data_IF_728637263864
#
_entry.id   IF_728637263864
#
_cell.length_a   1.000
_cell.length_b   1.000
_cell.length_c   1.000
_cell.angle_alpha   90.00
_cell.angle_beta   90.00
_cell.angle_gamma   90.00
#
_symmetry.space_group_name_H-M   'P 1'
#
loop_
_entity.id
_entity.type
_entity.pdbx_description
1 polymer ?
#
# COMPACT_ATOMS: atom_id res chain seq x y z
N UNK A 1 10.35 10.35 27.30
CA UNK A 1 11.29 10.79 25.81
C UNK A 1 10.76 9.87 24.80
N UNK A 2 11.45 8.72 24.62
CA UNK A 2 11.44 7.47 23.18
C UNK A 2 9.92 7.28 22.64
N UNK A 3 8.63 7.48 23.51
CA UNK A 3 7.57 7.25 23.39
C UNK A 3 7.11 8.56 22.13
N UNK A 4 7.34 9.90 23.64
CA UNK A 4 6.85 10.92 22.50
C UNK A 4 7.46 11.34 21.57
N UNK A 5 8.45 10.71 21.09
CA UNK A 5 9.28 11.03 20.17
C UNK A 5 8.64 10.13 18.49
N UNK A 6 8.25 8.36 19.52
CA UNK A 6 7.39 7.62 18.52
C UNK A 6 6.14 8.48 18.45
N UNK A 7 5.56 9.18 19.21
CA UNK A 7 3.91 9.94 19.28
C UNK A 7 3.80 10.57 18.35
N UNK A 8 5.29 11.56 18.14
CA UNK A 8 5.46 12.50 17.19
C UNK A 8 5.00 11.90 15.69
N UNK A 9 6.23 10.59 15.38
CA UNK A 9 5.80 10.31 14.13
C UNK A 9 5.09 9.62 13.43
N UNK A 10 4.27 8.87 14.46
CA UNK A 10 2.90 8.60 14.18
C UNK A 10 1.50 9.51 14.01
N UNK A 11 1.91 10.69 14.64
CA UNK A 11 0.99 12.19 14.75
C UNK A 11 1.27 13.09 13.42
N UNK A 12 2.70 12.63 12.61
CA UNK A 12 3.01 13.21 11.43
C UNK A 12 2.47 12.32 10.16
N UNK A 13 2.67 11.35 10.61
CA UNK A 13 1.66 10.17 9.26
C UNK A 13 1.00 9.73 9.23
N UNK A 14 -0.06 10.22 10.55
CA UNK A 14 -1.64 9.99 10.46
C UNK A 14 -2.32 9.89 9.95
N UNK A 15 -3.14 8.73 9.23
CA UNK A 15 -3.90 8.77 8.06
C UNK A 15 -4.89 10.10 7.50
N UNK A 16 -5.47 10.34 8.81
CA UNK A 16 -6.77 10.80 8.97
C UNK A 16 -6.39 12.39 8.23
N UNK A 17 -5.56 13.25 9.00
CA UNK A 17 -5.26 14.59 8.95
C UNK A 17 -4.31 14.63 7.61
N UNK A 18 -3.74 13.81 7.18
CA UNK A 18 -2.89 13.66 5.83
C UNK A 18 -4.43 14.31 4.47
N UNK A 19 -5.53 12.91 5.01
CA UNK A 19 -6.48 12.96 3.98
C UNK A 19 -7.30 14.24 3.80
N UNK A 20 -7.05 14.39 5.45
CA UNK A 20 -8.21 16.15 5.34
C UNK A 20 -7.58 17.25 4.52
N UNK A 21 -6.62 17.12 4.51
CA UNK A 21 -5.76 18.08 4.33
C UNK A 21 -5.36 18.19 2.97
N UNK A 22 -5.12 16.81 2.19
CA UNK A 22 -5.00 16.73 0.66
C UNK A 22 -6.65 16.93 0.13
N UNK A 23 -7.61 16.50 0.42
CA UNK A 23 -9.09 16.99 -0.30
C UNK A 23 -9.04 18.25 -0.27
N UNK A 24 -9.01 18.96 0.90
CA UNK A 24 -8.81 20.22 0.95
C UNK A 24 -8.54 20.87 -0.14
N UNK A 25 -7.05 20.58 -0.65
CA UNK A 25 -5.92 20.86 -1.78
C UNK A 25 -6.83 20.99 -2.58
N UNK A 26 -7.84 19.93 -3.29
CA UNK A 26 -8.26 19.81 -4.15
C UNK A 26 -9.27 20.76 -4.72
N UNK A 27 -9.94 21.66 -3.81
CA UNK A 27 -10.69 22.74 -4.18
C UNK A 27 -12.34 21.49 -5.08
N UNK A 28 -12.53 20.87 -4.51
CA UNK A 28 -13.56 19.71 -5.10
C UNK A 28 -15.01 21.20 -5.64
N UNK A 29 -15.48 20.97 -6.77
CA UNK A 29 -16.71 21.53 -7.09
C UNK A 29 -17.77 20.92 -6.28
N UNK A 30 -18.52 21.94 -5.29
CA UNK A 30 -20.25 21.32 -4.73
C UNK A 30 -21.04 20.80 -5.44
N UNK A 31 -21.00 21.21 -6.56
CA UNK A 31 -22.60 20.64 -7.32
C UNK A 31 -21.79 19.00 -7.76
N UNK A 32 -20.61 18.58 -7.46
CA UNK A 32 -20.09 17.24 -7.96
C UNK A 32 -20.29 15.96 -7.10
N UNK A 33 -20.98 14.81 -7.66
CA UNK A 33 -21.16 13.90 -6.48
C UNK A 33 -19.66 13.33 -6.29
N UNK A 34 -19.63 12.89 -5.01
CA UNK A 34 -18.16 12.37 -4.93
C UNK A 34 -18.91 10.88 -4.12
N UNK A 35 -17.24 10.06 -4.85
CA UNK A 35 -18.01 8.29 -4.19
C UNK A 35 -16.40 7.83 -4.19
N UNK A 36 -16.10 7.71 -2.60
CA UNK A 36 -15.54 6.90 -1.81
C UNK A 36 -15.11 5.39 -2.51
N UNK A 37 -13.51 5.05 -2.58
CA UNK A 37 -12.92 3.84 -2.13
C UNK A 37 -12.10 4.15 -1.45
N UNK A 38 -11.92 3.58 -0.46
CA UNK A 38 -10.94 3.33 0.48
C UNK A 38 -10.57 2.20 0.79
N UNK A 39 -9.27 1.97 0.44
CA UNK A 39 -9.27 0.44 0.30
C UNK A 39 -7.70 0.52 1.37
N UNK A 40 -7.19 -0.59 2.47
CA UNK A 40 -6.24 -0.78 2.77
C UNK A 40 -6.13 -0.34 4.24
N UNK A 41 -5.18 -1.26 4.95
CA UNK A 41 -5.25 -1.06 6.29
C UNK A 41 -5.50 0.19 7.46
N UNK A 42 -5.20 1.63 6.41
CA UNK A 42 -5.74 2.89 6.65
C UNK A 42 -7.51 3.45 6.39
N UNK A 43 -7.69 2.48 5.85
CA UNK A 43 -8.94 2.58 4.89
C UNK A 43 -10.10 3.56 5.49
N UNK A 44 -10.32 2.85 6.98
CA UNK A 44 -11.31 3.39 7.81
C UNK A 44 -10.84 4.74 7.88
N UNK A 45 -9.97 5.28 8.92
CA UNK A 45 -9.58 6.97 9.36
C UNK A 45 -9.06 7.35 8.01
N UNK A 46 -9.08 7.02 6.68
CA UNK A 46 -8.84 8.14 5.71
C UNK A 46 -10.59 8.29 5.16
N UNK A 47 -10.90 7.16 4.81
CA UNK A 47 -12.40 7.24 4.70
C UNK A 47 -13.56 8.29 5.33
N UNK A 48 -13.22 8.26 6.88
CA UNK A 48 -13.69 8.88 8.03
C UNK A 48 -13.33 10.39 8.21
N UNK A 49 -11.58 10.77 7.85
CA UNK A 49 -11.52 12.10 7.60
C UNK A 49 -12.15 12.94 6.04
N UNK A 50 -12.25 11.90 4.78
CA UNK A 50 -13.18 12.21 3.64
C UNK A 50 -14.58 12.99 4.16
N UNK A 51 -15.19 11.97 4.72
CA UNK A 51 -16.68 12.17 5.35
C UNK A 51 -16.52 13.52 5.90
N UNK A 52 -15.74 13.73 6.87
CA UNK A 52 -15.75 14.57 7.44
C UNK A 52 -15.23 16.13 7.05
N UNK A 53 -14.37 16.05 5.71
CA UNK A 53 -13.91 17.21 5.23
C UNK A 53 -15.31 17.58 3.94
N UNK A 54 -16.13 16.60 3.58
CA UNK A 54 -17.65 16.56 2.46
C UNK A 54 -18.70 17.00 3.25
N UNK A 55 -18.58 16.67 4.87
CA UNK A 55 -19.57 17.29 5.67
C UNK A 55 -19.51 19.09 5.65
N UNK A 56 -18.36 19.10 6.19
CA UNK A 56 -17.77 20.53 6.70
C UNK A 56 -17.85 21.35 5.16
N UNK A 57 -17.85 21.26 4.00
CA UNK A 57 -17.65 21.42 2.96
C UNK A 57 -19.01 21.69 1.89
N UNK A 58 -20.17 20.75 2.83
CA UNK A 58 -21.47 20.68 2.17
C UNK A 58 -21.40 19.82 0.41
N UNK A 59 -20.14 18.75 0.33
CA UNK A 59 -20.07 17.90 -0.54
C UNK A 59 -20.97 16.94 -0.16
N UNK A 60 -21.88 16.34 -1.49
CA UNK A 60 -22.45 15.05 -0.86
C UNK A 60 -22.18 13.83 -1.18
N UNK A 61 -21.58 12.64 -0.62
CA UNK A 61 -21.15 11.87 -0.79
C UNK A 61 -22.74 10.69 -1.11
N UNK A 62 -22.53 10.10 -2.16
CA UNK A 62 -23.37 9.77 -2.57
C UNK A 62 -23.65 7.91 -2.84
N UNK A 63 -22.01 7.59 -2.36
CA UNK A 63 -21.88 6.20 -2.18
C UNK A 63 -19.91 5.59 -2.05
N UNK A 64 -19.61 4.96 -1.86
CA UNK A 64 -18.69 4.25 -2.21
C UNK A 64 -18.64 2.74 -1.51
N UNK A 65 -16.97 2.64 -1.32
CA UNK A 65 -17.14 1.39 -0.16
C UNK A 65 -15.44 1.41 0.88
N UNK A 66 -15.50 0.89 1.72
CA UNK A 66 -14.24 1.29 2.76
C UNK A 66 -13.85 -0.40 2.91
N UNK A 67 -12.88 -1.01 2.35
CA UNK A 67 -12.04 -2.11 2.50
C UNK A 67 -11.12 -2.59 3.35
N UNK A 68 -10.70 -3.16 4.54
CA UNK A 68 -10.35 -2.78 5.69
C UNK A 68 -9.70 -4.34 6.06
N UNK A 69 -9.07 -5.06 6.82
CA UNK A 69 -8.43 -5.77 7.32
C UNK A 69 -9.62 -6.94 7.83
N UNK A 70 -9.88 -5.57 8.63
CA UNK A 70 -10.58 -5.98 10.32
C UNK A 70 -12.30 -5.69 10.08
N UNK A 71 -12.94 -5.99 11.00
CA UNK A 71 -14.53 -5.76 10.72
C UNK A 71 -14.32 -4.42 11.70
N UNK A 72 -15.53 -3.21 11.16
CA UNK A 72 -15.75 -2.16 12.06
C UNK A 72 -17.01 -1.48 11.51
N UNK A 73 -17.37 -0.38 11.70
CA UNK A 73 -18.47 0.37 11.65
C UNK A 73 -18.15 0.88 10.34
N UNK A 74 -19.16 1.80 9.44
CA UNK A 74 -19.13 2.30 8.27
C UNK A 74 -18.87 3.70 9.18
N UNK A 75 -17.96 4.32 8.07
CA UNK A 75 -17.64 5.81 8.62
C UNK A 75 -18.84 6.78 8.37
N UNK A 76 -19.54 6.25 7.33
CA UNK A 76 -21.02 6.95 6.40
C UNK A 76 -22.29 6.09 6.20
N UNK A 77 -23.46 6.31 6.28
CA UNK A 77 -24.66 5.38 5.63
C UNK A 77 -24.70 4.97 4.07
N UNK A 78 -23.88 5.78 3.28
CA UNK A 78 -23.79 5.25 2.14
C UNK A 78 -22.84 4.69 1.63
N UNK A 79 -21.51 4.37 2.44
CA UNK A 79 -20.73 3.69 2.16
C UNK A 79 -20.72 1.91 2.94
N UNK A 80 -20.73 1.32 2.13
CA UNK A 80 -20.35 -0.37 2.02
C UNK A 80 -19.01 -0.60 2.99
N UNK A 81 -18.91 -1.20 4.17
CA UNK A 81 -18.13 -1.47 4.75
C UNK A 81 -17.70 -2.42 4.63
N UNK A 82 -16.61 -3.37 4.17
CA UNK A 82 -16.19 -4.50 3.80
C UNK A 82 -14.76 -5.01 4.47
N UNK A 83 -14.75 -6.31 4.31
CA UNK A 83 -13.31 -6.86 5.03
C UNK A 83 -12.82 -7.24 3.80
N UNK A 84 -11.62 -7.28 4.12
CA UNK A 84 -10.79 -8.21 2.85
C UNK A 84 -9.61 -9.17 3.85
N UNK A 85 -9.26 -10.10 2.94
CA UNK A 85 -8.37 -11.22 3.72
C UNK A 85 -6.64 -10.82 3.25
N UNK A 86 -5.99 -10.79 4.64
CA UNK A 86 -4.46 -10.28 3.90
C UNK A 86 -3.85 -11.43 4.81
N UNK A 87 -2.34 -11.24 4.17
CA UNK A 87 -1.64 -11.11 3.06
C UNK A 87 -2.18 -11.77 1.86
N UNK A 88 -2.78 -12.64 1.74
CA UNK A 88 -2.99 -13.64 0.73
C UNK A 88 -4.64 -13.37 0.95
N UNK A 89 -5.07 -13.14 -0.98
CA UNK A 89 -6.56 -12.44 -0.51
C UNK A 89 -7.39 -14.09 -0.97
N UNK A 90 -8.50 -13.60 -0.07
CA UNK A 90 -9.55 -15.11 0.01
C UNK A 90 -11.04 -15.02 -0.31
N UNK A 91 -11.78 -15.29 -0.05
CA UNK A 91 -13.36 -15.39 -0.17
C UNK A 91 -13.62 -13.66 0.14
N UNK A 92 -12.99 -13.21 1.52
CA UNK A 92 -13.45 -12.06 1.83
C UNK A 92 -12.91 -11.11 0.64
N UNK A 93 -11.85 -10.89 0.15
CA UNK A 93 -11.14 -9.93 -0.91
C UNK A 93 -11.96 -10.31 -1.93
N UNK A 94 -12.85 -11.44 -2.81
CA UNK A 94 -13.10 -11.56 -3.65
C UNK A 94 -14.48 -10.65 -3.24
N UNK A 95 -15.53 -10.72 -2.38
CA UNK A 95 -16.80 -10.34 -2.09
C UNK A 95 -16.66 -8.77 -2.29
N UNK A 96 -15.66 -8.32 -1.86
CA UNK A 96 -14.92 -6.93 -1.85
C UNK A 96 -14.69 -6.53 -2.70
N UNK A 97 -14.05 -7.12 -3.73
CA UNK A 97 -13.56 -6.92 -4.96
C UNK A 97 -14.30 -6.60 -6.12
N UNK A 98 -15.78 -8.43 -5.72
CA UNK A 98 -17.26 -7.52 -6.73
C UNK A 98 -18.38 -6.60 -5.83
N UNK A 99 -18.09 -6.02 -4.60
CA UNK A 99 -18.78 -4.76 -4.52
C UNK A 99 -18.01 -3.43 -4.91
N UNK A 100 -16.47 -3.70 -5.06
CA UNK A 100 -15.80 -2.80 -5.61
C UNK A 100 -16.26 -2.84 -7.25
N UNK A 101 -16.46 -3.95 -8.23
CA UNK A 101 -16.91 -3.44 -9.62
C UNK A 101 -18.60 -2.87 -9.25
N UNK A 102 -19.56 -3.28 -8.58
CA UNK A 102 -21.08 -3.00 -8.60
C UNK A 102 -20.97 -1.23 -8.72
N UNK A 103 -19.98 -0.98 -7.43
CA UNK A 103 -19.69 0.48 -7.10
C UNK A 103 -18.95 1.24 -8.34
N UNK A 104 -18.57 1.05 -8.36
CA UNK A 104 -17.19 1.64 -9.57
C UNK A 104 -18.32 1.77 -10.82
N UNK A 105 -19.11 0.81 -11.35
CA UNK A 105 -19.69 0.76 -12.61
C UNK A 105 -21.02 2.16 -12.48
N UNK A 106 -20.79 2.65 -13.61
CA UNK A 106 -21.70 3.65 -14.25
C UNK A 106 -21.46 4.87 -13.63
N UNK A 107 -20.08 5.14 -13.15
CA UNK A 107 -19.54 6.80 -13.33
C UNK A 107 -19.55 7.26 -14.30
N UNK A 108 -20.38 8.92 -14.24
CA UNK A 108 -20.35 10.10 -15.13
C UNK A 108 -19.00 10.52 -15.18
N UNK A 109 -19.07 11.61 -15.94
CA UNK A 109 -17.85 12.77 -16.05
C UNK A 109 -18.05 13.45 -14.96
N UNK A 110 -19.78 13.72 -14.79
CA UNK A 110 -19.84 14.82 -13.53
C UNK A 110 -19.57 14.38 -12.34
N UNK A 111 -19.05 13.20 -11.76
CA UNK A 111 -18.79 12.38 -10.87
C UNK A 111 -17.16 12.60 -10.43
N UNK A 112 -16.88 13.06 -8.89
CA UNK A 112 -15.43 12.54 -8.68
C UNK A 112 -15.42 11.39 -7.71
N UNK A 113 -14.41 10.53 -8.05
CA UNK A 113 -14.02 9.34 -7.30
C UNK A 113 -12.85 9.64 -6.41
N UNK A 114 -12.80 9.34 -5.14
CA UNK A 114 -11.90 9.62 -4.04
C UNK A 114 -11.40 8.38 -4.21
N UNK A 115 -10.38 7.84 -4.46
CA UNK A 115 -9.48 6.49 -4.27
C UNK A 115 -8.66 6.95 -2.88
N UNK A 116 -8.75 6.40 -2.12
CA UNK A 116 -7.92 6.42 -0.38
C UNK A 116 -7.66 5.06 -0.62
N UNK A 117 -5.88 5.11 -0.47
CA UNK A 117 -5.31 3.94 -0.75
C UNK A 117 -3.88 3.67 0.74
N UNK A 118 -3.86 2.57 0.88
CA UNK A 118 -2.48 2.16 1.77
C UNK A 118 -2.24 0.92 1.67
N UNK A 119 -1.31 0.30 2.76
CA UNK A 119 -0.61 -0.51 2.70
C UNK A 119 -1.71 -1.89 2.68
N UNK A 120 -1.47 -3.55 2.03
CA UNK A 120 -2.15 -4.07 2.32
C UNK A 120 -3.64 -4.17 0.79
N UNK A 121 -3.80 -3.23 0.12
CA UNK A 121 -4.86 -2.84 -0.58
C UNK A 121 -5.10 -3.64 -1.47
N UNK A 122 -3.43 -4.69 -2.57
CA UNK A 122 -3.79 -5.39 -3.36
C UNK A 122 -4.50 -6.44 -3.17
N UNK A 123 -3.91 -7.02 -1.74
CA UNK A 123 -4.36 -8.45 -1.32
C UNK A 123 -6.30 -8.06 -0.88
N UNK A 124 -6.41 -7.19 -0.33
CA UNK A 124 -7.61 -6.99 0.18
C UNK A 124 -8.72 -6.75 -1.13
N UNK A 125 -8.93 -6.10 -1.69
CA UNK A 125 -9.30 -6.62 -2.82
C UNK A 125 -8.86 -7.49 -3.80
N UNK A 126 -8.27 -8.29 -3.85
CA UNK A 126 -7.42 -9.25 -4.82
C UNK A 126 -8.54 -10.46 -5.30
N UNK A 127 -8.79 -10.15 -6.62
CA UNK A 127 -9.35 -10.72 -7.37
C UNK A 127 -8.38 -10.82 -9.05
N UNK A 128 -9.23 -11.88 -9.13
CA UNK A 128 -8.53 -12.88 -10.76
C UNK A 128 -9.61 -11.76 -11.67
N UNK A 129 -8.34 -11.58 -12.86
CA UNK A 129 -8.90 -10.76 -14.00
C UNK A 129 -9.66 -11.89 -14.48
N UNK A 130 -10.57 -11.73 -15.05
CA UNK A 130 -11.33 -12.91 -16.08
C UNK A 130 -11.21 -14.35 -16.73
N UNK A 131 -12.22 -15.15 -16.79
CA UNK A 131 -11.54 -16.16 -17.01
C UNK A 131 -10.23 -16.83 -15.82
N UNK A 132 -9.64 -16.14 -14.85
CA UNK A 132 -8.75 -16.90 -13.77
C UNK A 132 -10.31 -17.58 -12.64
N UNK A 133 -10.03 -18.60 -12.19
CA UNK A 133 -10.35 -19.29 -11.51
C UNK A 133 -9.92 -18.48 -9.81
N UNK A 134 -10.75 -18.56 -8.75
CA UNK A 134 -10.22 -17.94 -7.72
C UNK A 134 -9.57 -18.76 -7.08
N UNK A 135 -9.72 -20.15 -7.15
CA UNK A 135 -8.76 -20.91 -6.97
C UNK A 135 -6.98 -20.87 -7.35
N UNK A 136 -7.02 -21.13 -8.56
CA UNK A 136 -5.53 -20.48 -9.14
C UNK A 136 -5.24 -19.21 -9.12
N UNK A 137 -5.89 -18.10 -8.76
CA UNK A 137 -5.03 -17.13 -8.16
C UNK A 137 -4.87 -16.97 -7.08
N UNK A 138 -5.12 -17.87 -5.59
CA UNK A 138 -4.88 -18.21 -4.58
C UNK A 138 -3.68 -19.15 -5.13
N UNK A 139 -3.32 -19.77 -5.89
CA UNK A 139 -2.44 -21.00 -5.71
C UNK A 139 -0.98 -19.78 -6.34
N UNK A 140 -1.30 -19.05 -7.29
CA UNK A 140 -0.32 -18.40 -7.78
C UNK A 140 0.12 -16.98 -6.64
N UNK A 141 -0.77 -16.77 -5.82
CA UNK A 141 0.09 -16.48 -4.69
C UNK A 141 1.10 -17.04 -3.41
N UNK A 142 0.50 -18.29 -3.54
CA UNK A 142 0.86 -19.11 -2.64
C UNK A 142 2.28 -19.80 -3.63
N UNK A 143 2.32 -19.95 -4.52
CA UNK A 143 3.47 -20.09 -5.54
C UNK A 143 4.69 -19.08 -5.61
N UNK A 144 4.39 -17.87 -5.42
CA UNK A 144 4.87 -17.01 -5.45
C UNK A 144 5.87 -16.80 -3.91
N UNK A 145 5.04 -16.40 -2.74
CA UNK A 145 5.71 -16.36 -1.40
C UNK A 145 7.02 -17.31 -1.46
N UNK A 146 6.20 -18.48 -2.22
CA UNK A 146 7.42 -19.96 -2.02
C UNK A 146 8.46 -19.69 -2.92
N UNK A 147 8.74 -18.55 -3.81
CA UNK A 147 9.49 -18.44 -4.81
C UNK A 147 10.66 -18.58 -4.75
N UNK A 148 11.34 -16.98 -3.57
CA UNK A 148 12.37 -16.64 -3.86
C UNK A 148 12.70 -15.23 -4.87
N UNK A 149 11.83 -15.03 -5.35
CA UNK A 149 11.51 -13.62 -6.00
C UNK A 149 11.81 -12.70 -5.38
N UNK A 150 12.54 -12.00 -5.88
CA UNK A 150 12.68 -10.35 -5.13
C UNK A 150 10.86 -9.52 -5.40
N UNK A 151 10.43 -9.02 -4.04
CA UNK A 151 9.21 -8.17 -4.29
C UNK A 151 8.70 -7.09 -5.65
N UNK A 152 9.98 -6.82 -6.47
CA UNK A 152 9.73 -6.13 -7.64
C UNK A 152 8.94 -6.85 -8.38
N UNK A 153 9.77 -8.34 -8.97
CA UNK A 153 9.11 -9.04 -9.93
C UNK A 153 7.97 -10.20 -9.35
N UNK A 154 7.88 -10.26 -7.85
CA UNK A 154 6.67 -11.32 -7.52
C UNK A 154 5.40 -10.12 -7.52
N UNK A 155 5.68 -8.63 -7.27
CA UNK A 155 4.64 -8.02 -7.91
C UNK A 155 4.14 -7.67 -9.12
N UNK A 156 5.33 -7.35 -9.87
CA UNK A 156 4.78 -7.41 -11.29
C UNK A 156 4.30 -8.12 -11.98
N UNK A 157 4.07 -9.71 -11.26
CA UNK A 157 3.41 -10.86 -11.68
C UNK A 157 2.20 -10.75 -11.48
N UNK A 158 1.97 -10.78 -10.12
CA UNK A 158 0.46 -10.44 -9.31
C UNK A 158 -0.21 -9.78 -9.69
N UNK A 159 -0.01 -8.57 -10.57
CA UNK A 159 -0.51 -7.66 -10.89
C UNK A 159 -1.31 -7.91 -12.19
N UNK A 160 -0.55 -8.32 -13.03
CA UNK A 160 -0.92 -9.21 -14.30
C UNK A 160 -2.26 -10.01 -13.94
N UNK A 161 -2.34 -10.66 -13.34
CA UNK A 161 -3.78 -11.86 -12.84
C UNK A 161 -4.46 -10.93 -12.28
N UNK A 162 -4.55 -9.75 -11.60
CA UNK A 162 -5.35 -8.67 -10.29
C UNK A 162 -6.13 -8.12 -11.68
N UNK A 163 -7.39 -7.97 -11.11
CA UNK A 163 -8.95 -7.30 -11.70
C UNK A 163 -8.56 -6.11 -11.41
N UNK A 164 -7.69 -5.59 -10.30
CA UNK A 164 -7.89 -3.87 -9.68
C UNK A 164 -6.64 -3.50 -9.65
N UNK A 165 -5.77 -4.09 -9.63
CA UNK A 165 -4.44 -3.48 -9.83
C UNK A 165 -3.58 -3.29 -11.53
N UNK A 166 -2.49 -2.52 -11.35
CA UNK A 166 -2.16 -2.19 -12.89
C UNK A 166 -3.12 -0.98 -13.83
N UNK A 167 -3.58 -0.13 -13.11
CA UNK A 167 -4.28 1.09 -14.08
C UNK A 167 -5.57 0.74 -14.26
N UNK A 168 -6.64 -0.93 -13.41
CA UNK A 168 -7.54 -1.43 -13.77
C UNK A 168 -8.67 -0.74 -12.96
N UNK A 169 -8.16 -0.19 -11.92
CA UNK A 169 -10.03 0.62 -11.24
C UNK A 169 -9.52 1.71 -11.97
N UNK A 170 -8.58 2.74 -12.02
CA UNK A 170 -8.71 3.66 -13.20
C UNK A 170 -9.40 3.49 -14.33
N UNK A 171 -9.47 2.18 -14.98
CA UNK A 171 -10.48 2.01 -16.49
C UNK A 171 -12.09 1.46 -15.69
N UNK A 172 -11.94 1.11 -14.70
CA UNK A 172 -13.46 1.21 -14.40
C UNK A 172 -14.56 2.37 -13.29
N UNK A 173 -13.36 3.07 -12.92
CA UNK A 173 -13.69 4.56 -12.47
C UNK A 173 -13.89 5.46 -13.95
N UNK A 174 -13.52 5.47 -14.78
CA UNK A 174 -13.91 6.24 -16.24
C UNK A 174 -15.18 6.69 -16.50
N UNK A 175 -15.75 7.56 -16.91
CA UNK A 175 -15.03 9.29 -17.37
C UNK A 175 -14.78 9.88 -15.73
N UNK A 176 -15.00 9.07 -15.43
CA UNK A 176 -15.26 10.14 -13.36
C UNK A 176 -13.99 10.87 -13.37
N UNK A 177 -13.71 12.22 -12.68
CA UNK A 177 -12.47 12.58 -12.11
C UNK A 177 -12.18 12.03 -10.90
N UNK A 178 -10.89 11.38 -10.99
CA UNK A 178 -10.60 10.61 -10.01
C UNK A 178 -9.36 10.57 -9.32
N UNK A 179 -9.48 11.29 -8.03
CA UNK A 179 -8.23 11.55 -7.08
C UNK A 179 -7.49 10.34 -6.36
N UNK A 180 -6.93 9.55 -6.61
CA UNK A 180 -5.72 8.64 -5.66
C UNK A 180 -5.07 9.02 -5.16
N UNK A 181 -5.23 9.32 -3.42
CA UNK A 181 -4.82 9.55 -2.38
C UNK A 181 -3.89 8.43 -1.61
N UNK A 182 -2.79 8.20 -1.81
CA UNK A 182 -2.23 6.78 -1.28
C UNK A 182 -1.30 7.71 -0.18
N UNK A 183 -1.07 6.81 0.93
CA UNK A 183 -0.62 6.35 2.00
C UNK A 183 0.45 5.36 1.69
N UNK A 184 1.85 5.74 1.76
CA UNK A 184 3.11 4.77 1.26
C UNK A 184 3.84 4.25 2.68
N UNK A 185 3.81 2.59 2.28
CA UNK A 185 4.76 1.80 2.94
C UNK A 185 5.57 1.20 2.19
N UNK A 186 5.76 2.01 1.32
CA UNK A 186 7.10 1.62 0.14
C UNK A 186 8.33 2.36 0.11
N UNK A 187 9.49 1.81 -0.24
CA UNK A 187 10.75 2.24 -0.50
C UNK A 187 10.38 3.36 -2.18
N UNK A 188 10.89 4.59 -1.60
CA UNK A 188 11.23 4.93 -3.27
C UNK A 188 9.67 5.87 -3.51
N UNK A 189 7.94 5.50 -2.81
CA UNK A 189 7.37 6.07 -2.81
C UNK A 189 6.57 6.13 -3.86
N UNK A 190 6.35 4.82 -5.05
CA UNK A 190 6.72 4.49 -6.45
C UNK A 190 5.12 4.66 -6.64
N UNK A 191 3.66 5.00 -6.44
CA UNK A 191 2.40 4.44 -6.49
C UNK A 191 1.94 3.67 -7.56
N UNK A 192 3.29 3.20 -8.61
CA UNK A 192 2.85 1.78 -9.46
C UNK A 192 3.32 0.52 -8.53
N UNK A 193 3.77 0.37 -7.12
CA UNK A 193 3.86 -0.23 -6.47
C UNK A 193 2.81 -0.33 -5.40
N UNK A 194 2.85 0.63 -4.73
CA UNK A 194 1.59 1.14 -3.98
C UNK A 194 0.45 0.30 -4.06
N UNK A 195 -0.15 -0.27 -3.65
CA UNK A 195 -1.88 -1.17 -4.20
C UNK A 195 -1.58 -1.87 -5.10
N UNK A 196 -0.09 -2.03 -5.72
CA UNK A 196 0.04 -2.56 -7.24
C UNK A 196 -0.29 -1.50 -8.29
N UNK A 197 -0.49 -0.38 -7.94
CA UNK A 197 -0.63 0.76 -9.00
C UNK A 197 -2.06 0.75 -9.43
N UNK A 198 -3.32 0.81 -8.86
CA UNK A 198 -4.80 0.66 -9.13
C UNK A 198 -5.00 1.41 -10.00
N UNK A 199 -4.40 3.00 -9.81
CA UNK A 199 -4.86 4.30 -10.65
C UNK A 199 -4.00 4.77 -11.33
N UNK A 200 -2.67 3.83 -12.08
CA UNK A 200 -1.21 4.56 -12.66
C UNK A 200 -1.26 3.52 -13.72
N UNK A 201 -0.79 4.15 -14.79
CA UNK A 201 -0.53 3.26 -15.60
C UNK A 201 0.80 2.10 -15.63
N UNK A 202 0.45 1.03 -16.29
CA UNK A 202 1.36 -0.29 -16.26
C UNK A 202 2.35 -0.48 -17.14
N UNK A 203 3.90 -0.14 -16.96
CA UNK A 203 4.87 -0.08 -18.05
C UNK A 203 5.26 -1.52 -18.51
N UNK A 204 4.71 -2.47 -17.53
CA UNK A 204 5.04 -4.02 -17.63
C UNK A 204 4.60 -4.75 -18.48
N UNK A 205 5.38 -5.40 -19.92
CA UNK A 205 4.64 -6.03 -20.75
C UNK A 205 4.68 -7.91 -20.41
N UNK A 206 3.48 -8.08 -20.96
CA UNK A 206 3.39 -9.48 -20.46
C UNK A 206 4.45 -10.53 -21.09
N UNK A 207 5.61 -10.18 -22.62
CA UNK A 207 6.92 -10.78 -22.16
C UNK A 207 7.54 -10.64 -21.10
N UNK A 208 7.73 -9.65 -20.77
CA UNK A 208 9.14 -9.53 -19.59
C UNK A 208 7.80 -10.50 -17.94
N UNK A 209 6.39 -10.44 -17.89
CA UNK A 209 5.96 -11.69 -17.05
C UNK A 209 6.91 -12.76 -17.33
N UNK A 210 6.81 -13.22 -18.46
CA UNK A 210 7.20 -14.69 -18.87
C UNK A 210 8.31 -14.84 -18.80
N UNK A 211 9.21 -13.54 -19.12
CA UNK A 211 10.26 -14.13 -19.08
C UNK A 211 11.13 -14.50 -17.19
N UNK A 212 10.37 -13.13 -16.82
CA UNK A 212 10.68 -13.66 -15.64
C UNK A 212 10.23 -14.53 -14.71
N UNK A 213 8.75 -15.35 -15.29
CA UNK A 213 8.23 -16.38 -14.91
C UNK A 213 9.31 -17.73 -15.80
N UNK A 214 9.83 -17.79 -16.23
CA UNK A 214 11.14 -18.53 -17.33
C UNK A 214 12.35 -18.89 -15.91
N UNK A 215 12.92 -17.51 -16.34
CA UNK A 215 14.31 -17.40 -15.41
C UNK A 215 14.22 -17.90 -14.17
N UNK A 216 12.60 -17.78 -12.87
CA UNK A 216 12.67 -18.52 -12.09
C UNK A 216 12.14 -19.87 -11.94
N UNK A 217 12.44 -20.75 -12.75
CA UNK A 217 11.06 -21.68 -13.48
C UNK A 217 9.77 -21.82 -12.42
N UNK A 218 9.34 -20.60 -12.76
CA UNK A 218 7.70 -20.47 -12.42
C UNK A 218 6.49 -20.87 -13.32
N UNK A 219 7.11 -20.62 -14.44
CA UNK A 219 6.58 -20.73 -15.69
C UNK A 219 4.85 -21.63 -16.07
N UNK A 220 6.56 -23.25 -15.97
CA UNK A 220 5.71 -25.02 -15.88
C UNK A 220 4.61 -24.78 -14.57
N UNK A 221 4.90 -24.16 -13.54
CA UNK A 221 4.38 -24.48 -12.56
C UNK A 221 3.09 -23.59 -12.04
N UNK A 222 2.43 -22.37 -12.67
CA UNK A 222 1.77 -21.95 -13.25
C UNK A 222 0.36 -22.55 -13.39
N UNK A 223 -1.10 -22.62 -12.81
CA UNK A 223 -1.58 -22.95 -13.17
C UNK A 223 -2.19 -23.31 -15.47
N UNK A 224 -2.93 -24.27 -15.19
CA UNK A 224 -3.32 -23.81 -16.83
C UNK A 224 -4.31 -22.80 -17.19
N UNK A 225 -4.56 -21.89 -16.66
CA UNK A 225 -5.79 -21.09 -16.56
C UNK A 225 -4.76 -19.99 -17.21
N UNK A 226 -4.11 -19.38 -16.06
CA UNK A 226 -2.69 -18.42 -16.13
C UNK A 226 -1.70 -18.53 -17.11
N UNK A 227 -1.61 -19.61 -17.37
CA UNK A 227 -0.93 -20.08 -18.97
C UNK A 227 -1.52 -19.45 -20.15
N UNK A 228 -2.64 -20.29 -20.18
CA UNK A 228 -3.62 -19.55 -21.27
C UNK A 228 -3.72 -18.12 -21.17
N UNK A 229 -4.10 -17.34 -20.10
CA UNK A 229 -4.29 -16.03 -20.62
C UNK A 229 -2.60 -15.34 -20.91
N UNK A 230 -2.04 -15.95 -20.21
CA UNK A 230 -0.46 -15.01 -20.61
C UNK A 230 -0.70 -15.60 -22.51
N UNK A 231 -0.81 -16.69 -22.73
CA UNK A 231 -0.77 -16.91 -23.75
C UNK A 231 -1.57 -15.84 -24.85
N UNK A 232 -2.89 -15.63 -24.28
CA UNK A 232 -3.79 -14.79 -25.37
C UNK A 232 -3.35 -13.11 -25.22
N UNK A 233 -2.60 -12.62 -24.08
CA UNK A 233 -2.36 -11.63 -24.20
C UNK A 233 -1.35 -11.42 -25.21
N UNK A 234 -0.15 -12.29 -25.16
CA UNK A 234 1.14 -12.64 -26.34
C UNK A 234 0.41 -12.53 -27.80
N UNK A 235 -0.66 -13.20 -27.75
CA UNK A 235 -1.87 -13.04 -29.44
C UNK A 235 -2.42 -12.23 -29.57
N UNK A 236 -2.70 -11.10 -28.52
CA UNK A 236 -3.17 -9.56 -28.64
C UNK A 236 -4.65 -9.94 -28.79
N UNK A 237 -5.11 -11.38 -27.95
CA UNK A 237 -6.83 -11.98 -28.24
C UNK A 237 -7.29 -11.22 -26.83
N UNK A 238 -6.87 -10.78 -25.97
CA UNK A 238 -6.86 -10.17 -24.62
C UNK A 238 -6.05 -8.87 -24.51
N UNK A 239 -6.14 -7.98 -24.36
CA UNK A 239 -5.56 -6.75 -24.21
C UNK A 239 -4.44 -6.74 -23.00
N UNK A 240 -3.50 -6.14 -23.40
CA UNK A 240 -2.60 -5.55 -22.14
C UNK A 240 -2.71 -4.94 -20.84
N UNK A 241 -2.33 -4.93 -19.54
CA UNK A 241 -2.59 -3.93 -19.00
C UNK A 241 -3.00 -2.47 -19.20
N UNK A 242 -3.45 -1.73 -19.39
CA UNK A 242 -3.65 -0.26 -19.50
C UNK A 242 -2.04 0.26 -19.81
N UNK A 243 -1.46 0.95 -20.43
CA UNK A 243 -0.37 1.67 -20.72
C UNK A 243 -0.82 3.23 -20.62
N UNK A 244 0.51 4.22 -20.39
CA UNK A 244 0.74 5.28 -20.23
C UNK A 244 -0.06 6.01 -21.72
N UNK A 245 -0.71 7.09 -21.77
CA UNK A 245 -1.65 7.36 -22.47
C UNK A 245 -2.56 6.96 -23.29
N UNK A 246 -3.61 6.12 -22.00
CA UNK A 246 -4.54 5.12 -22.25
C UNK A 246 -5.52 6.33 -21.79
N UNK A 247 -6.91 6.78 -22.49
CA UNK A 247 -7.69 8.11 -22.44
C UNK A 247 -7.82 8.06 -20.91
N UNK A 248 -8.40 6.60 -20.15
CA UNK A 248 -8.52 6.67 -18.95
C UNK A 248 -7.85 7.33 -18.06
N UNK A 249 -6.89 7.42 -18.07
CA UNK A 249 -5.89 8.39 -17.11
C UNK A 249 -5.90 9.80 -17.45
N UNK A 250 -6.24 10.03 -18.39
CA UNK A 250 -6.39 12.04 -18.62
C UNK A 250 -7.14 12.55 -17.38
N UNK A 251 -8.20 12.09 -16.41
CA UNK A 251 -8.90 12.57 -15.82
C UNK A 251 -8.44 12.11 -13.50
N UNK A 252 -7.46 11.75 -14.25
CA UNK A 252 -6.68 11.22 -12.96
C UNK A 252 -5.59 11.78 -12.63
N UNK A 253 -5.85 12.05 -11.10
CA UNK A 253 -4.43 12.28 -10.43
C UNK A 253 -4.02 11.66 -9.35
N UNK A 254 -3.13 11.24 -9.10
CA UNK A 254 -2.26 10.47 -7.93
C UNK A 254 -1.21 10.76 -7.24
N UNK A 255 -1.70 11.28 -5.63
CA UNK A 255 -0.54 11.65 -4.77
C UNK A 255 -0.69 10.83 -3.62
N UNK A 256 0.68 10.77 -3.38
CA UNK A 256 1.25 10.26 -1.87
C UNK A 256 1.48 11.51 -0.96
N UNK A 257 0.01 11.15 0.33
CA UNK A 257 -0.08 12.23 0.84
C UNK A 257 0.83 11.55 2.40
N UNK A 258 1.08 10.75 2.98
CA UNK A 258 1.95 10.65 3.31
C UNK A 258 2.71 9.05 3.61
N UNK A 259 4.21 9.01 4.11
CA UNK A 259 5.08 7.95 4.10
C UNK A 259 6.02 7.49 5.04
N UNK A 260 6.87 6.93 5.03
CA UNK A 260 7.95 6.87 6.10
C UNK A 260 8.52 8.09 6.08
N UNK A 261 9.10 9.12 5.05
CA UNK A 261 9.90 10.59 5.63
C UNK A 261 8.65 11.25 6.32
N UNK A 262 7.47 11.50 5.88
CA UNK A 262 6.99 12.56 6.85
C UNK A 262 7.12 11.74 8.60
N UNK A 263 7.08 10.40 8.50
CA UNK A 263 6.84 9.82 10.05
C UNK A 263 8.55 10.70 11.01
N UNK A 264 9.49 10.19 9.73
CA UNK A 264 10.50 10.49 10.71
C UNK A 264 10.72 12.36 10.75
N UNK A 265 10.35 12.79 10.03
CA UNK A 265 10.63 14.55 10.02
C UNK A 265 9.65 14.49 11.28
N UNK A 266 8.81 14.08 11.69
CA UNK A 266 7.73 14.58 12.87
C UNK A 266 8.52 13.68 14.40
N UNK A 267 9.33 12.79 13.63
CA UNK A 267 10.15 12.05 15.35
C UNK A 267 11.31 13.17 15.84
N UNK A 268 11.79 13.72 14.51
CA UNK A 268 13.22 14.24 14.30
C UNK A 268 12.18 15.80 14.88
N UNK A 269 11.40 16.46 14.77
CA UNK A 269 10.69 17.59 15.36
C UNK A 269 10.50 16.97 16.84
N UNK A 270 9.47 16.60 17.29
CA UNK A 270 9.54 16.00 18.55
C UNK A 270 10.62 15.98 19.38
N UNK A 271 11.96 15.45 18.65
CA UNK A 271 13.45 15.40 19.55
C UNK A 271 14.00 16.96 19.26
N UNK A 272 13.56 17.90 18.25
CA UNK A 272 14.58 19.05 18.22
C UNK A 272 14.07 20.06 19.28
N UNK A 273 12.43 19.41 19.60
CA UNK A 273 11.33 20.13 20.40
C UNK A 273 11.95 19.85 21.66
N UNK A 274 12.82 19.11 22.41
CA UNK A 274 13.49 18.90 23.67
C UNK A 274 14.97 19.29 23.29
N UNK A 275 15.59 19.45 22.66
CA UNK A 275 16.95 20.24 22.69
C UNK A 275 17.98 18.89 22.11
N UNK A 276 17.44 17.90 21.77
CA UNK A 276 17.90 17.13 21.04
C UNK A 276 18.90 17.78 19.74
N UNK A 277 19.86 17.58 19.80
CA UNK A 277 20.65 17.01 18.33
C UNK A 277 20.43 16.15 17.44
N UNK A 278 19.66 16.16 16.59
CA UNK A 278 18.71 15.49 15.79
C UNK A 278 19.38 15.52 14.31
N UNK A 279 19.63 13.74 13.74
CA UNK A 279 20.03 13.49 12.91
C UNK A 279 19.05 12.82 11.92
N UNK A 280 18.42 12.76 10.80
CA UNK A 280 17.52 12.16 9.90
C UNK A 280 18.47 10.81 9.11
N UNK A 281 18.43 9.83 8.88
CA UNK A 281 18.88 9.01 8.05
C UNK A 281 18.37 9.35 6.84
N UNK A 282 19.04 9.20 5.57
CA UNK A 282 18.25 8.95 4.39
C UNK A 282 17.58 7.61 3.52
N UNK A 283 18.76 6.81 4.47
CA UNK A 283 18.41 5.56 3.72
C UNK A 283 17.63 4.48 4.14
N UNK A 284 16.71 3.87 3.26
CA UNK A 284 15.74 2.97 3.57
C UNK A 284 16.59 2.09 4.13
N UNK A 285 16.00 1.68 5.48
CA UNK A 285 16.78 0.36 6.39
C UNK A 285 15.35 -0.94 5.73
N UNK A 286 16.59 -1.81 4.90
CA UNK A 286 15.94 -3.13 4.91
C UNK A 286 17.34 -3.99 4.99
N UNK A 287 16.23 -5.43 4.98
CA UNK A 287 16.96 -6.69 5.56
C UNK A 287 16.61 -7.05 7.05
N UNK A 288 17.56 -8.25 7.44
CA UNK A 288 17.68 -9.03 8.64
C UNK A 288 17.37 -8.01 9.95
N UNK A 289 15.86 -7.79 10.70
CA UNK A 289 15.59 -7.28 11.93
C UNK A 289 16.83 -7.29 13.10
N UNK A 290 17.75 -8.36 13.02
CA UNK A 290 18.69 -8.75 14.30
C UNK A 290 20.04 -8.10 13.69
N UNK A 291 20.16 -7.90 12.60
CA UNK A 291 21.65 -7.80 11.76
C UNK A 291 21.68 -6.33 11.61
N UNK A 292 20.43 -5.97 11.24
CA UNK A 292 20.16 -3.92 11.54
C UNK A 292 20.08 -3.44 12.67
N UNK A 293 19.45 -4.23 13.75
CA UNK A 293 19.89 -3.70 14.99
C UNK A 293 21.44 -3.80 15.60
N UNK A 294 21.93 -4.66 15.37
CA UNK A 294 23.14 -4.21 15.57
C UNK A 294 24.49 -3.34 15.05
N UNK A 295 24.12 -3.35 14.11
CA UNK A 295 24.64 -2.16 12.54
C UNK A 295 24.19 -0.59 13.53
N UNK A 296 22.90 -0.79 13.85
CA UNK A 296 22.41 0.56 14.28
C UNK A 296 23.00 0.77 15.57
N UNK A 297 22.91 -0.16 16.77
CA UNK A 297 23.90 -0.31 17.42
C UNK A 297 25.09 0.24 17.70
N UNK A 298 26.30 -0.73 17.17
CA UNK A 298 27.54 0.11 16.35
C UNK A 298 27.63 1.23 15.84
N UNK A 299 26.64 1.84 15.28
CA UNK A 299 26.89 3.09 15.12
C UNK A 299 26.32 4.31 16.17
N UNK A 300 25.34 4.30 17.07
CA UNK A 300 25.57 4.63 17.84
C UNK A 300 26.58 4.72 18.78
N UNK A 301 27.23 3.64 19.24
CA UNK A 301 28.23 3.63 20.19
C UNK A 301 29.98 4.67 19.77
N UNK A 302 29.77 4.50 18.06
CA UNK A 302 30.81 5.03 17.37
C UNK A 302 30.65 6.70 17.58
N UNK A 303 28.98 6.97 17.05
CA UNK A 303 28.75 8.41 17.45
C UNK A 303 28.69 9.19 19.11
N UNK A 304 28.98 8.38 20.03
CA UNK A 304 28.67 8.40 21.01
C UNK A 304 29.97 9.18 21.83
N UNK A 305 31.00 9.51 21.26
CA UNK A 305 32.26 10.19 21.67
C UNK A 305 32.02 11.85 20.73
N UNK A 306 31.28 11.81 20.33
CA UNK A 306 30.56 13.14 19.43
C UNK A 306 29.49 14.03 20.02
N UNK A 307 28.58 13.06 20.86
CA UNK A 307 27.73 13.64 21.31
C UNK A 307 27.86 14.77 22.12
N UNK A 308 27.25 16.03 22.31
CA UNK A 308 27.09 17.10 23.21
C UNK A 308 26.95 17.10 24.38
N UNK A 309 26.84 17.80 25.60
CA UNK A 309 25.81 17.57 26.76
C UNK A 309 24.45 17.53 26.64
N UNK A 310 23.90 18.20 25.11
CA UNK A 310 22.68 18.26 25.18
C UNK A 310 21.85 16.80 24.76
N UNK A 311 22.93 16.11 24.58
CA UNK A 311 21.99 14.60 24.03
C UNK A 311 22.00 14.86 22.02
N UNK A 312 22.02 13.73 21.56
CA UNK A 312 21.63 13.61 20.63
C UNK A 312 20.36 12.33 19.91
N UNK A 313 20.21 12.78 19.19
CA UNK A 313 18.85 11.70 18.52
C UNK A 313 18.64 11.29 16.91
N UNK A 314 19.20 9.93 16.79
CA UNK A 314 19.50 9.69 15.49
C UNK A 314 18.10 8.50 14.91
N UNK A 315 17.58 8.97 13.81
CA UNK A 315 16.21 8.52 13.50
C UNK A 315 16.77 7.87 12.32
N UNK A 316 16.39 6.39 12.12
CA UNK A 316 16.14 5.62 11.01
C UNK A 316 15.00 5.47 10.27
N UNK A 317 14.55 4.89 8.79
CA UNK A 317 13.54 4.80 8.96
C UNK A 317 13.46 3.45 7.58
N UNK A 318 12.21 2.63 7.38
CA UNK A 318 12.31 1.51 6.46
C UNK A 318 11.38 0.33 7.39
N UNK A 319 11.53 -1.06 6.51
CA UNK A 319 10.93 -1.93 6.93
C UNK A 319 12.12 -3.43 6.56
N UNK A 320 12.49 -4.01 7.61
CA UNK A 320 12.82 -5.01 7.85
C UNK A 320 12.17 -6.41 7.88
N UNK A 321 13.32 -7.17 7.50
CA UNK A 321 12.41 -8.52 7.54
C UNK A 321 13.10 -9.43 8.59
N UNK A 322 12.61 -10.48 9.33
CA UNK A 322 12.38 -11.54 9.56
C UNK A 322 12.23 -13.10 9.24
N UNK A 323 13.78 -13.85 8.96
CA UNK A 323 13.07 -15.04 8.54
C UNK A 323 12.82 -15.99 9.46
N UNK A 324 11.57 -16.67 9.43
CA UNK A 324 11.29 -17.36 10.37
C UNK A 324 11.70 -18.76 10.38
N UNK A 325 12.29 -19.48 11.57
CA UNK A 325 12.90 -20.69 11.20
C UNK A 325 11.94 -21.76 12.20
N UNK A 326 11.79 -23.22 11.52
CA UNK A 326 11.41 -23.80 12.62
C UNK A 326 9.74 -23.75 12.75
N UNK A 327 9.47 -24.67 13.87
CA UNK A 327 7.79 -24.69 14.24
C UNK A 327 7.53 -23.56 15.08
N UNK A 328 8.55 -22.65 15.85
CA UNK A 328 8.42 -21.46 16.33
C UNK A 328 7.73 -20.55 15.45
N UNK A 329 7.09 -20.56 14.22
CA UNK A 329 6.41 -19.61 13.57
C UNK A 329 4.99 -19.57 14.20
N UNK A 330 4.24 -20.51 14.58
CA UNK A 330 3.29 -20.87 15.00
C UNK A 330 3.34 -20.16 16.16
N UNK A 331 3.33 -20.02 17.39
CA UNK A 331 3.02 -19.60 18.57
C UNK A 331 4.10 -18.69 19.49
N UNK A 332 4.72 -17.64 18.54
CA UNK A 332 5.76 -16.59 18.94
C UNK A 332 5.22 -15.08 18.84
N UNK A 333 4.60 -14.47 19.98
CA UNK A 333 4.24 -13.55 19.88
C UNK A 333 6.00 -12.34 19.44
N UNK A 334 5.71 -11.02 19.02
CA UNK A 334 6.52 -10.32 18.62
C UNK A 334 6.67 -9.30 17.34
N UNK A 335 7.60 -9.24 16.76
CA UNK A 335 7.75 -8.42 15.38
C UNK A 335 9.34 -8.19 15.13
N UNK A 336 9.41 -7.84 13.88
CA UNK A 336 10.66 -6.86 13.36
C UNK A 336 10.97 -6.04 14.22
N UNK A 337 9.98 -5.13 14.68
CA UNK A 337 11.08 -3.91 15.43
C UNK A 337 11.08 -4.28 16.75
N UNK A 338 10.39 -5.52 17.28
CA UNK A 338 10.91 -5.98 18.60
C UNK A 338 12.35 -6.67 18.58
N UNK A 339 12.35 -7.64 17.32
CA UNK A 339 13.95 -8.52 17.29
C UNK A 339 14.82 -7.63 16.68
N UNK A 340 14.98 -5.94 16.17
CA UNK A 340 15.68 -5.46 15.74
C UNK A 340 16.50 -4.13 16.82
N UNK A 341 15.07 -4.41 18.17
CA UNK A 341 15.58 -3.70 19.48
C UNK A 341 16.19 -4.96 20.21
N UNK A 342 15.67 -5.54 20.42
CA UNK A 342 16.48 -7.20 21.24
C UNK A 342 18.00 -6.80 20.73
N UNK A 343 18.20 -7.25 19.61
CA UNK A 343 19.60 -6.87 18.77
C UNK A 343 20.37 -6.14 19.07
N UNK A 344 19.90 -4.92 18.94
CA UNK A 344 20.69 -3.63 19.42
C UNK A 344 20.86 -4.01 20.51
N UNK A 345 20.03 -3.98 21.90
CA UNK A 345 20.17 -4.03 23.37
C UNK A 345 21.37 -4.89 23.45
N UNK A 346 21.80 -6.14 23.02
CA UNK A 346 22.85 -6.80 23.43
C UNK A 346 24.10 -6.18 23.12
N UNK A 347 24.28 -5.43 22.16
CA UNK A 347 25.72 -4.98 21.98
C UNK A 347 25.51 -3.67 22.38
N UNK A 348 24.68 -2.56 23.13
CA UNK A 348 24.81 -1.59 23.83
C UNK A 348 24.66 -1.60 25.18
N UNK A 349 24.59 -3.08 25.80
CA UNK A 349 25.56 -3.61 26.93
C UNK A 349 26.81 -3.81 27.50
#
# INVERSE_FOLDING_TARGET
MLLELYDGAVAAAAPGPATMRAIDELNLDRSRRIWVFAIGKAARPMATAAVQVALRSMHSIVGGVVVAPDDGPSPYPTLLNLRGDHPIPGRNSFEAASKVAEVAAGRRSTDVALVLLSGGASSLIGAPVRGIPEADYVALHELLLGSGLDIGDMNAVRKRFSKWSAGRLALALAPAATHCLAMSDVEGDDPRVIGSGPCVPDSTTVQEIIDILQRSNLLSRLPRSQREYLTAVSRRTIPETPAKGHPAFAHITVRVIGNNSVARQGAADAARSRGLETEVIPEWMKGEAARLGESIARDLIARRARVGPAGACVIWGGEPTVTLTGSAATTAGGGRCQELALAASRVLR
#
